data_IF_088452691539
#
_entry.id   IF_088452691539
#
_cell.length_a   1.000
_cell.length_b   1.000
_cell.length_c   1.000
_cell.angle_alpha   90.00
_cell.angle_beta   90.00
_cell.angle_gamma   90.00
#
_symmetry.space_group_name_H-M   'P 1'
#
loop_
_entity.id
_entity.type
_entity.pdbx_description
1 polymer ?
#
# COMPACT_ATOMS: atom_id res chain seq x y z
N UNK A 1 -7.54 56.62 -38.18
CA UNK A 1 -7.29 55.30 -38.48
C UNK A 1 -6.17 55.70 -38.00
N UNK A 2 -5.94 54.99 -36.67
CA UNK A 2 -4.94 54.66 -36.02
C UNK A 2 -5.47 53.45 -35.01
N UNK A 3 -5.06 52.74 -35.22
CA UNK A 3 -4.39 51.11 -34.91
C UNK A 3 -4.63 51.07 -33.40
N UNK A 4 -4.82 49.98 -33.30
CA UNK A 4 -5.27 48.67 -33.37
C UNK A 4 -4.53 48.46 -31.70
N UNK A 5 -5.32 47.60 -30.85
CA UNK A 5 -4.56 46.50 -30.49
C UNK A 5 -4.12 46.96 -29.36
N UNK A 6 -4.44 47.06 -28.43
CA UNK A 6 -4.33 46.75 -26.54
C UNK A 6 -4.58 45.20 -26.52
N UNK A 7 -3.37 45.29 -26.33
CA UNK A 7 -3.11 43.60 -26.44
C UNK A 7 -4.25 43.29 -25.03
N UNK A 8 -4.93 42.23 -25.02
CA UNK A 8 -5.89 41.26 -24.40
C UNK A 8 -4.67 40.26 -23.69
N UNK A 9 -3.50 40.78 -22.20
CA UNK A 9 -2.98 39.92 -21.69
C UNK A 9 -4.03 39.13 -21.15
N UNK A 10 -4.58 38.11 -21.48
CA UNK A 10 -5.08 36.60 -20.93
C UNK A 10 -4.49 35.76 -20.72
N UNK A 11 -3.93 36.22 -19.25
CA UNK A 11 -2.98 35.03 -18.47
C UNK A 11 -3.98 33.71 -18.32
N UNK A 12 -3.66 33.07 -19.51
CA UNK A 12 -3.95 31.76 -19.55
C UNK A 12 -2.88 30.97 -17.77
N UNK A 13 -3.67 31.19 -16.64
CA UNK A 13 -3.49 30.03 -15.62
C UNK A 13 -3.52 28.64 -15.88
N UNK A 14 -2.83 28.10 -16.72
CA UNK A 14 -2.62 26.82 -16.62
C UNK A 14 -2.65 26.12 -15.21
N UNK A 15 -3.76 25.80 -15.07
CA UNK A 15 -3.81 24.63 -13.44
C UNK A 15 -3.10 23.67 -13.68
N UNK A 16 -1.97 23.15 -13.36
CA UNK A 16 -1.10 21.82 -13.11
C UNK A 16 -2.04 21.06 -12.45
N UNK A 17 -2.90 20.48 -13.07
CA UNK A 17 -3.26 18.96 -12.12
C UNK A 17 -2.86 18.25 -11.72
N UNK A 18 -1.99 17.99 -10.82
CA UNK A 18 -1.23 16.71 -10.84
C UNK A 18 -2.11 15.93 -10.41
N UNK A 19 -1.88 14.98 -11.17
CA UNK A 19 -2.27 13.01 -11.04
C UNK A 19 -2.62 12.69 -10.41
N UNK A 20 -3.79 12.52 -9.42
CA UNK A 20 -4.28 11.84 -8.42
C UNK A 20 -3.31 10.18 -8.12
N UNK A 21 -2.61 10.36 -6.74
CA UNK A 21 -2.16 9.10 -6.60
C UNK A 21 -2.84 8.00 -6.68
N UNK A 22 -2.63 6.95 -7.04
CA UNK A 22 -3.46 5.65 -7.49
C UNK A 22 -3.55 4.89 -5.97
N UNK A 23 -5.02 3.74 -5.40
CA UNK A 23 -4.58 3.23 -4.69
C UNK A 23 -3.09 1.99 -4.64
N UNK A 24 -2.20 2.30 -3.79
CA UNK A 24 -0.83 1.52 -3.43
C UNK A 24 -0.30 2.11 -4.29
N UNK A 25 -0.09 3.63 -4.33
CA UNK A 25 1.53 4.01 -4.84
C UNK A 25 2.07 3.96 -3.51
N UNK A 26 3.28 4.35 -4.03
CA UNK A 26 4.52 4.13 -2.97
C UNK A 26 5.07 5.49 -3.07
N UNK A 27 5.55 6.41 -1.92
CA UNK A 27 6.20 8.07 -2.03
C UNK A 27 6.92 7.44 -0.70
N UNK A 28 7.88 8.53 -0.41
CA UNK A 28 8.25 8.96 1.26
C UNK A 28 8.02 9.81 1.51
N UNK A 29 8.29 9.80 2.80
CA UNK A 29 8.11 11.10 3.87
C UNK A 29 8.98 12.39 4.34
N UNK A 30 8.97 12.95 4.81
CA UNK A 30 9.86 13.94 5.24
C UNK A 30 11.63 13.04 5.38
N UNK A 31 10.83 12.21 6.74
CA UNK A 31 11.98 11.53 7.46
C UNK A 31 12.76 10.09 6.36
N UNK A 32 12.35 10.03 5.04
CA UNK A 32 12.61 9.14 4.10
C UNK A 32 11.84 7.65 4.01
N UNK A 33 10.61 7.42 5.28
CA UNK A 33 10.31 6.02 5.41
C UNK A 33 9.38 6.24 4.32
N UNK A 34 9.28 4.87 3.99
CA UNK A 34 8.01 4.39 2.80
C UNK A 34 6.62 4.91 3.05
N UNK A 35 5.82 5.41 2.65
CA UNK A 35 4.23 5.61 2.68
C UNK A 35 3.75 5.09 1.46
N UNK A 36 2.31 4.77 1.45
CA UNK A 36 1.90 4.14 0.26
C UNK A 36 0.37 5.65 0.33
N UNK A 37 -0.40 5.18 -0.37
CA UNK A 37 -1.29 6.23 -1.03
C UNK A 37 -2.86 5.24 -0.06
N UNK A 38 -3.48 5.26 0.56
CA UNK A 38 -4.89 4.38 0.27
C UNK A 38 -5.83 5.03 -0.44
N UNK A 39 -6.69 5.04 -0.83
CA UNK A 39 -7.38 5.48 -1.58
C UNK A 39 -8.94 5.27 -0.86
N UNK A 40 -8.87 4.21 0.06
CA UNK A 40 -10.39 3.84 1.17
C UNK A 40 -10.45 5.24 2.10
N UNK A 41 -8.68 5.42 2.85
CA UNK A 41 -8.12 6.81 3.51
C UNK A 41 -8.17 8.12 2.97
N UNK A 42 -7.75 8.02 1.80
CA UNK A 42 -7.97 9.21 0.59
C UNK A 42 -6.54 10.02 1.71
N UNK A 43 -5.43 9.25 2.00
CA UNK A 43 -4.73 10.05 2.62
C UNK A 43 -3.71 8.91 2.17
N UNK A 44 -2.30 9.01 2.54
CA UNK A 44 -0.95 8.46 2.45
C UNK A 44 -0.56 8.23 4.11
N UNK A 45 -0.23 6.81 4.14
CA UNK A 45 -0.56 6.20 5.06
C UNK A 45 0.88 5.25 5.29
N UNK A 46 1.31 4.61 6.64
CA UNK A 46 2.63 3.56 6.62
C UNK A 46 2.05 2.66 6.55
N UNK A 47 3.72 1.38 5.50
CA UNK A 47 3.04 0.33 4.91
C UNK A 47 2.19 -0.42 6.32
N UNK A 48 2.77 -0.67 6.96
CA UNK A 48 1.64 -1.10 7.93
C UNK A 48 0.40 -0.61 8.61
N UNK A 49 0.02 0.69 8.37
CA UNK A 49 -1.25 0.96 8.80
C UNK A 49 -2.02 0.87 7.24
N UNK A 50 -1.59 0.72 6.16
CA UNK A 50 -2.53 0.57 4.92
C UNK A 50 -2.16 -0.88 4.90
N UNK A 51 -1.42 -1.99 5.43
CA UNK A 51 -1.60 -3.60 5.54
C UNK A 51 -3.05 -3.77 6.75
N UNK A 52 -3.05 -3.41 7.48
CA UNK A 52 -4.14 -3.45 8.73
C UNK A 52 -5.51 -2.72 7.99
N UNK A 53 -5.28 -1.92 7.23
CA UNK A 53 -6.82 -1.28 6.91
C UNK A 53 -7.59 -2.04 5.71
N UNK A 54 -6.09 -2.96 4.85
CA UNK A 54 -6.38 -4.32 3.96
C UNK A 54 -7.55 -4.93 5.10
N UNK A 55 -6.20 -5.59 5.77
CA UNK A 55 -6.69 -6.88 6.40
C UNK A 55 -8.30 -6.59 7.65
N UNK A 56 -8.49 -5.61 7.30
CA UNK A 56 -9.77 -5.13 7.97
C UNK A 56 -11.37 -5.09 6.77
N UNK A 57 -10.61 -4.89 5.72
CA UNK A 57 -11.85 -4.96 4.50
C UNK A 57 -11.55 -6.04 3.79
N UNK A 58 -10.96 -7.13 3.42
CA UNK A 58 -10.79 -7.89 2.73
C UNK A 58 -11.80 -8.80 2.58
N UNK A 59 -12.43 -9.16 4.23
CA UNK A 59 -12.79 -10.19 4.74
C UNK A 59 -11.78 -11.46 4.72
N UNK A 60 -12.04 -12.85 5.98
CA UNK A 60 -11.13 -13.66 6.11
C UNK A 60 -11.37 -13.27 7.72
N UNK A 61 -10.37 -13.87 8.67
CA UNK A 61 -10.05 -13.92 9.89
C UNK A 61 -8.78 -13.07 9.71
N UNK A 62 -8.44 -11.87 10.60
CA UNK A 62 -7.13 -11.75 10.50
C UNK A 62 -6.64 -12.14 12.15
N UNK A 63 -5.50 -12.95 11.73
CA UNK A 63 -4.79 -13.85 12.99
C UNK A 63 -4.14 -12.81 13.99
N UNK A 64 -3.89 -11.49 13.56
CA UNK A 64 -2.94 -10.68 14.45
C UNK A 64 -1.40 -10.31 14.11
N UNK A 65 -0.43 -10.61 14.82
CA UNK A 65 0.47 -9.97 14.80
C UNK A 65 1.51 -10.63 15.87
N UNK A 66 2.20 -11.94 15.07
CA UNK A 66 3.48 -12.71 15.54
C UNK A 66 4.49 -13.29 14.75
N UNK A 67 5.80 -13.94 15.60
CA UNK A 67 6.20 -15.24 14.78
C UNK A 67 5.86 -16.30 14.09
N UNK A 68 5.10 -16.62 15.21
CA UNK A 68 4.22 -17.95 15.12
C UNK A 68 2.85 -18.35 14.06
N UNK A 69 3.46 -18.73 13.12
CA UNK A 69 2.29 -19.00 12.25
C UNK A 69 1.15 -19.51 12.72
N UNK A 70 -0.13 -19.16 12.34
CA UNK A 70 -1.39 -19.82 12.64
C UNK A 70 -1.34 -21.39 12.13
N UNK A 71 -2.63 -21.91 13.20
CA UNK A 71 -2.01 -23.69 12.49
C UNK A 71 -3.30 -24.17 11.28
N UNK A 72 -2.61 -25.09 10.67
CA UNK A 72 -3.10 -24.82 9.34
C UNK A 72 -4.60 -25.39 9.35
N UNK A 73 -5.15 -26.18 9.94
CA UNK A 73 -6.09 -26.76 9.98
C UNK A 73 -7.42 -26.21 10.27
N UNK A 74 -7.09 -24.84 11.30
CA UNK A 74 -7.87 -23.50 11.47
C UNK A 74 -8.06 -22.47 10.58
N UNK A 75 -6.90 -21.93 9.65
CA UNK A 75 -6.90 -20.98 8.14
C UNK A 75 -7.71 -21.19 7.77
N UNK A 76 -8.59 -20.19 6.86
CA UNK A 76 -9.41 -20.21 5.70
C UNK A 76 -8.55 -19.54 4.55
N UNK A 77 -8.59 -19.87 3.36
CA UNK A 77 -8.94 -18.96 1.76
C UNK A 77 -9.23 -17.66 2.41
N UNK A 78 -8.05 -16.69 2.38
CA UNK A 78 -7.98 -15.16 2.84
C UNK A 78 -7.88 -14.61 4.03
N UNK A 79 -7.45 -16.01 4.99
CA UNK A 79 -6.98 -15.41 6.04
C UNK A 79 -5.80 -14.25 5.76
N UNK A 80 -5.39 -13.86 6.79
CA UNK A 80 -4.18 -12.67 7.02
C UNK A 80 -3.71 -12.72 8.38
N UNK A 81 -2.33 -12.83 8.46
CA UNK A 81 -1.48 -12.57 9.53
C UNK A 81 -0.64 -11.63 8.99
N UNK A 82 0.03 -10.88 10.05
CA UNK A 82 1.41 -10.32 10.20
C UNK A 82 2.31 -10.84 10.68
N UNK A 83 3.14 -11.60 10.22
CA UNK A 83 4.55 -12.16 10.31
C UNK A 83 5.44 -10.91 10.70
N UNK A 84 5.98 -11.64 11.65
CA UNK A 84 7.13 -10.91 12.67
C UNK A 84 8.31 -11.44 12.70
N UNK A 85 9.45 -10.24 11.89
CA UNK A 85 11.01 -11.47 11.54
C UNK A 85 11.62 -9.51 12.69
N UNK A 86 12.68 -10.63 12.18
CA UNK A 86 13.61 -9.24 12.76
C UNK A 86 14.08 -8.28 12.38
N UNK A 87 13.83 -8.45 10.48
CA UNK A 87 13.85 -7.41 9.41
C UNK A 87 12.37 -6.36 9.97
N UNK A 88 11.68 -6.68 10.62
CA UNK A 88 10.43 -6.14 10.61
C UNK A 88 8.89 -6.99 10.12
N UNK A 89 7.96 -6.15 10.02
CA UNK A 89 6.56 -7.07 9.86
C UNK A 89 6.58 -7.53 8.43
N UNK A 90 6.06 -8.11 7.74
CA UNK A 90 4.76 -8.56 6.74
C UNK A 90 4.09 -9.40 6.25
N UNK A 91 3.21 -8.51 5.82
CA UNK A 91 1.67 -9.09 5.56
C UNK A 91 1.65 -10.41 5.16
N UNK A 92 1.13 -11.32 5.51
CA UNK A 92 0.86 -12.53 4.58
C UNK A 92 -0.77 -12.96 4.68
N UNK A 93 -1.23 -13.42 2.98
CA UNK A 93 -2.42 -14.11 3.21
C UNK A 93 -2.69 -15.33 3.39
N UNK A 94 -3.47 -15.75 3.54
CA UNK A 94 -3.80 -17.44 2.94
C UNK A 94 -4.26 -18.21 1.28
N UNK A 95 -3.64 -18.40 0.75
CA UNK A 95 -4.12 -18.56 -0.50
C UNK A 95 -3.71 -19.38 -1.14
N UNK A 96 -4.62 -20.23 -1.67
CA UNK A 96 -4.77 -21.76 -1.81
C UNK A 96 -3.38 -22.60 -1.78
N UNK A 97 -4.32 -22.80 -0.22
CA UNK A 97 -3.64 -23.96 0.37
C UNK A 97 -1.97 -23.57 1.20
N UNK A 98 -1.99 -21.91 1.15
CA UNK A 98 -0.33 -21.77 1.94
C UNK A 98 -0.55 -20.48 2.46
N UNK A 99 0.45 -19.99 2.96
CA UNK A 99 0.95 -18.68 3.18
C UNK A 99 1.60 -17.70 2.23
N UNK A 100 0.96 -16.76 1.66
CA UNK A 100 1.84 -15.92 0.58
C UNK A 100 1.76 -14.74 0.76
N UNK A 101 2.72 -13.61 0.69
CA UNK A 101 2.64 -12.25 0.88
C UNK A 101 1.67 -11.69 0.09
N UNK A 102 0.97 -10.63 0.85
CA UNK A 102 -0.22 -10.19 0.54
C UNK A 102 0.06 -9.39 -0.46
N UNK A 103 1.10 -8.71 -1.15
CA UNK A 103 1.23 -8.26 -2.50
C UNK A 103 1.52 -9.40 -3.44
N UNK A 104 1.70 -10.70 -3.13
CA UNK A 104 1.92 -11.50 -4.25
C UNK A 104 0.42 -12.34 -4.68
N UNK A 105 -0.44 -11.82 -4.07
CA UNK A 105 -2.42 -12.06 -4.03
C UNK A 105 -3.14 -10.93 -4.93
N UNK A 106 -2.41 -9.61 -4.18
CA UNK A 106 -3.21 -8.16 -4.70
C UNK A 106 -1.85 -7.25 -4.99
N UNK A 107 -2.00 -7.18 -6.57
CA UNK A 107 -0.33 -7.30 -6.80
C UNK A 107 -0.59 -5.33 -7.07
N UNK A 108 -0.18 -5.31 -5.66
CA UNK A 108 0.25 -3.77 -5.46
C UNK A 108 1.62 -2.85 -6.07
N UNK A 109 1.91 -2.11 -5.98
CA UNK A 109 3.43 -1.75 -6.24
C UNK A 109 4.93 -3.06 -5.93
N UNK A 110 5.20 -3.08 -6.28
CA UNK A 110 5.93 -3.88 -6.46
C UNK A 110 7.36 -3.76 -5.20
N UNK A 111 7.83 -2.21 -4.70
CA UNK A 111 8.39 -2.16 -3.33
C UNK A 111 8.10 -2.55 -2.41
N UNK A 112 6.71 -2.68 -2.42
CA UNK A 112 6.41 -3.34 -0.98
C UNK A 112 6.93 -4.68 -0.49
N UNK A 113 7.50 -5.33 -1.59
CA UNK A 113 8.05 -6.57 -1.53
C UNK A 113 9.16 -6.34 -0.90
N UNK A 114 10.01 -5.72 -1.17
CA UNK A 114 11.32 -4.91 0.02
C UNK A 114 10.89 -4.58 0.75
N UNK A 115 9.69 -4.26 1.67
CA UNK A 115 9.40 -3.38 3.01
C UNK A 115 9.94 -4.43 3.84
N UNK A 116 10.72 -4.40 5.07
CA UNK A 116 10.36 -4.61 6.23
C UNK A 116 11.04 -6.39 6.30
N UNK A 117 10.00 -7.80 6.61
CA UNK A 117 10.52 -8.92 6.61
C UNK A 117 10.12 -9.19 5.39
N UNK A 118 9.39 -8.77 4.40
CA UNK A 118 9.34 -9.32 3.29
C UNK A 118 9.53 -10.05 1.88
N UNK A 119 10.97 -9.49 1.71
CA UNK A 119 11.94 -9.99 1.35
C UNK A 119 12.25 -11.42 1.76
N UNK A 120 12.57 -11.67 3.58
CA UNK A 120 12.98 -12.81 3.90
C UNK A 120 11.84 -14.12 4.96
N UNK A 121 10.53 -13.76 4.63
CA UNK A 121 9.36 -14.94 5.23
C UNK A 121 9.92 -15.95 4.20
N UNK A 122 10.25 -16.27 3.34
CA UNK A 122 10.37 -17.90 3.05
C UNK A 122 12.04 -18.41 3.00
N UNK A 123 12.84 -17.52 3.86
CA UNK A 123 13.94 -17.81 3.90
C UNK A 123 14.25 -19.18 5.02
#
# INVERSE_FOLDING_TARGET
>A
MRLLLFVLFLSYSVTGFAKKPEHADVSTDKNQNMIIWSETADSWLTVESFWQEYAKQKGGLTWGQGSDYPEYSQVKERDTFMVELEQGPCLMEFFHERWRRANDVIRWNEKLNEYGGCPFVFD
#
